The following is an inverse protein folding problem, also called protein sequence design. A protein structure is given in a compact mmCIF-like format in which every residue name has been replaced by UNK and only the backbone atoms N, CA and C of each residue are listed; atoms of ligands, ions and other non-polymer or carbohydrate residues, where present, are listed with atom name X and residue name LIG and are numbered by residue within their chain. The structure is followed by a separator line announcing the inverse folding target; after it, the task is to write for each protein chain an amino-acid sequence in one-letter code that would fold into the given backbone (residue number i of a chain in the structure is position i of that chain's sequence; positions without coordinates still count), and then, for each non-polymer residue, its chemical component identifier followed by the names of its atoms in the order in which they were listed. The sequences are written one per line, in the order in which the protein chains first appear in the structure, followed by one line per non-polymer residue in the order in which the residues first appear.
data_IF_224754540606
#
_entry.id   IF_224754540606
#
_cell.length_a   1.000
_cell.length_b   1.000
_cell.length_c   1.000
_cell.angle_alpha   90.00
_cell.angle_beta   90.00
_cell.angle_gamma   90.00
#
_symmetry.space_group_name_H-M   'P 1'
#
loop_
_entity.id
_entity.type
_entity.pdbx_description
1 polymer ?
#
# COMPACT_ATOMS: atom_id res chain seq x y z
N UNK A 1 10.08 -3.26 -9.88
CA UNK A 1 8.98 -4.15 -9.93
C UNK A 1 10.08 -5.46 -10.12
N UNK A 2 9.52 -6.76 -9.63
CA UNK A 2 10.22 -8.38 -9.87
C UNK A 2 10.11 -8.67 -11.38
N UNK A 3 9.23 -8.23 -11.55
CA UNK A 3 8.69 -8.95 -13.27
C UNK A 3 9.05 -7.77 -14.01
N UNK A 4 8.32 -6.36 -13.94
CA UNK A 4 7.96 -5.10 -14.42
C UNK A 4 8.48 -3.77 -13.83
N UNK A 5 9.08 -3.17 -13.76
CA UNK A 5 9.70 -1.64 -13.44
C UNK A 5 8.93 -0.23 -13.83
N UNK A 6 8.39 -0.83 -14.97
CA UNK A 6 7.52 0.59 -15.18
C UNK A 6 6.68 -0.07 -16.24
N UNK A 7 5.68 0.59 -16.59
CA UNK A 7 4.57 0.28 -17.23
C UNK A 7 3.90 1.79 -18.24
N UNK A 8 4.23 1.50 -18.94
CA UNK A 8 3.89 2.76 -19.96
C UNK A 8 2.41 2.72 -20.66
N UNK A 9 1.07 3.27 -20.92
CA UNK A 9 0.14 3.08 -21.49
C UNK A 9 -0.54 2.15 -22.64
N UNK A 10 -0.35 0.74 -21.55
CA UNK A 10 -0.32 -0.41 -21.93
C UNK A 10 -1.50 -1.27 -20.83
N UNK A 11 -1.51 -2.79 -21.11
CA UNK A 11 -1.77 -3.64 -20.07
C UNK A 11 -0.98 -4.44 -19.57
N UNK A 12 -0.76 -4.71 -18.53
CA UNK A 12 -0.23 -5.62 -17.74
C UNK A 12 -1.46 -6.75 -17.38
N UNK A 13 -1.21 -8.28 -18.06
CA UNK A 13 -1.80 -9.28 -17.37
C UNK A 13 -0.71 -10.45 -16.85
N UNK A 14 -1.54 -11.24 -16.50
CA UNK A 14 -0.86 -12.54 -16.18
C UNK A 14 0.63 -12.78 -15.73
N UNK A 15 1.17 -11.36 -14.70
CA UNK A 15 2.22 -11.67 -14.45
C UNK A 15 2.25 -12.35 -12.78
N UNK A 16 3.44 -13.24 -12.96
CA UNK A 16 3.90 -14.10 -11.69
C UNK A 16 5.61 -13.50 -10.92
N UNK A 17 5.72 -13.29 -9.78
CA UNK A 17 6.90 -12.82 -9.16
C UNK A 17 6.54 -14.58 -8.67
N UNK A 18 7.69 -15.11 -8.35
CA UNK A 18 7.69 -16.72 -7.75
C UNK A 18 8.04 -16.32 -6.25
N UNK A 19 7.81 -17.74 -5.59
CA UNK A 19 8.65 -17.62 -4.29
C UNK A 19 10.20 -17.49 -4.23
N UNK A 20 10.76 -17.91 -4.99
CA UNK A 20 12.62 -17.96 -6.00
C UNK A 20 12.91 -16.37 -6.06
N UNK A 21 11.65 -15.79 -6.29
CA UNK A 21 12.15 -14.43 -6.47
C UNK A 21 12.13 -13.80 -5.45
N UNK A 22 13.19 -12.09 -5.37
CA UNK A 22 13.30 -11.49 -4.34
C UNK A 22 13.07 -10.17 -4.71
N UNK A 23 12.64 -9.15 -4.14
CA UNK A 23 12.76 -7.99 -4.24
C UNK A 23 13.35 -7.04 -3.39
N UNK A 24 14.71 -6.84 -3.50
CA UNK A 24 15.18 -6.03 -2.48
C UNK A 24 16.01 -5.02 -2.61
N UNK A 25 15.65 -3.84 -2.18
CA UNK A 25 16.80 -2.31 -2.01
C UNK A 25 17.50 -2.57 -0.87
N UNK A 26 18.39 -2.84 -0.93
CA UNK A 26 20.00 -2.53 -0.44
C UNK A 26 19.90 -1.42 0.76
N UNK A 27 21.08 -1.10 1.73
CA UNK A 27 20.85 -0.23 2.84
C UNK A 27 21.50 0.83 1.59
N UNK A 28 21.59 1.38 1.23
CA UNK A 28 21.74 2.62 0.59
C UNK A 28 20.67 3.88 0.94
N UNK A 29 21.29 5.13 0.42
CA UNK A 29 20.92 6.29 0.49
C UNK A 29 20.29 7.14 -0.83
N UNK A 30 18.70 6.82 -1.25
CA UNK A 30 18.52 7.38 -2.30
C UNK A 30 17.97 8.80 -2.78
N UNK A 31 18.81 9.45 -3.66
CA UNK A 31 18.05 10.73 -3.67
C UNK A 31 16.93 10.66 -4.78
N UNK A 32 16.13 10.14 -4.60
CA UNK A 32 14.77 9.76 -5.83
C UNK A 32 13.41 8.87 -4.66
N UNK A 33 12.46 9.50 -5.81
CA UNK A 33 11.18 8.81 -5.13
C UNK A 33 11.21 6.91 -5.73
N UNK A 34 11.15 6.44 -4.71
CA UNK A 34 10.99 4.74 -4.85
C UNK A 34 9.93 4.30 -4.67
N UNK A 35 9.60 3.56 -6.05
CA UNK A 35 8.23 2.72 -6.52
C UNK A 35 9.03 0.55 -6.36
N UNK A 36 8.62 0.36 -4.89
CA UNK A 36 8.94 -1.17 -4.90
C UNK A 36 7.72 -2.21 -4.91
N UNK A 37 7.61 -2.87 -6.22
CA UNK A 37 6.39 -3.84 -5.93
C UNK A 37 6.90 -5.63 -6.29
N UNK A 38 6.54 -6.19 -6.19
CA UNK A 38 6.65 -7.50 -6.23
C UNK A 38 6.58 -8.29 -7.95
N UNK A 39 5.63 -7.54 -8.67
CA UNK A 39 5.59 -7.87 -10.14
C UNK A 39 5.30 -6.41 -10.84
N UNK A 40 4.86 -5.21 -10.08
CA UNK A 40 5.11 -3.73 -10.69
C UNK A 40 5.76 -2.98 -9.98
N UNK A 41 6.12 -2.12 -10.55
CA UNK A 41 7.18 -0.83 -9.78
C UNK A 41 6.55 0.62 -9.64
N UNK A 42 5.93 0.67 -11.09
CA UNK A 42 5.20 1.83 -11.41
C UNK A 42 4.25 1.70 -12.83
N UNK A 43 3.14 2.24 -13.00
CA UNK A 43 2.24 2.45 -14.13
C UNK A 43 2.01 3.93 -14.06
N UNK A 44 2.88 5.09 -14.68
CA UNK A 44 2.46 6.01 -14.65
C UNK A 44 1.70 6.14 -15.81
N UNK A 45 0.90 7.73 -15.80
CA UNK A 45 0.43 8.28 -16.72
C UNK A 45 0.99 8.82 -17.54
N UNK A 46 1.11 8.76 -18.83
CA UNK A 46 1.33 9.99 -20.04
C UNK A 46 0.42 10.48 -20.90
N UNK A 47 1.25 11.29 -21.34
CA UNK A 47 1.01 12.03 -22.11
C UNK A 47 1.16 11.90 -23.50
N UNK A 48 0.52 11.65 -24.51
CA UNK A 48 0.64 10.71 -25.80
C UNK A 48 -0.20 11.94 -26.54
N UNK A 49 0.31 12.85 -27.52
CA UNK A 49 -0.58 13.76 -28.62
C UNK A 49 -1.07 14.82 -27.62
N UNK A 50 -0.70 15.55 -27.15
CA UNK A 50 -1.72 16.23 -26.37
C UNK A 50 -2.64 15.91 -25.46
N UNK A 51 -2.51 14.85 -25.23
CA UNK A 51 -3.81 13.78 -24.30
C UNK A 51 -2.97 12.98 -23.75
N UNK A 52 -3.59 12.63 -22.61
CA UNK A 52 -3.18 11.98 -21.52
C UNK A 52 -3.99 10.88 -21.31
N UNK A 53 -2.82 9.77 -21.48
CA UNK A 53 -3.10 8.37 -21.59
C UNK A 53 -2.95 7.31 -20.44
N UNK A 54 -3.53 6.86 -20.02
CA UNK A 54 -3.49 5.73 -18.76
C UNK A 54 -3.40 4.44 -19.30
N UNK A 55 -2.72 3.45 -17.93
CA UNK A 55 -3.01 2.26 -18.36
C UNK A 55 -4.23 1.46 -18.21
N UNK A 56 -4.75 0.77 -18.92
CA UNK A 56 -6.06 0.71 -19.01
C UNK A 56 -6.49 -0.87 -18.03
N UNK A 57 -5.64 -1.77 -18.17
CA UNK A 57 -6.19 -2.77 -17.27
C UNK A 57 -4.58 -3.10 -16.86
N UNK A 58 -4.56 -3.73 -15.44
CA UNK A 58 -3.55 -4.59 -14.87
C UNK A 58 -4.04 -5.75 -14.32
N UNK A 59 -3.91 -7.21 -14.43
CA UNK A 59 -4.86 -8.34 -14.15
C UNK A 59 -4.14 -9.55 -13.75
N UNK A 60 -4.73 -10.43 -13.28
CA UNK A 60 -3.82 -11.73 -13.04
C UNK A 60 -2.44 -11.52 -13.08
N UNK A 61 -2.40 -11.10 -11.70
CA UNK A 61 -0.86 -10.42 -10.73
C UNK A 61 -0.75 -11.33 -9.71
N UNK A 62 0.37 -11.83 -9.60
CA UNK A 62 0.38 -12.68 -8.27
C UNK A 62 1.90 -12.64 -8.22
N UNK A 63 2.26 -12.30 -6.29
CA UNK A 63 3.60 -11.90 -5.95
C UNK A 63 3.71 -12.96 -4.84
N UNK A 64 4.62 -13.93 -4.96
CA UNK A 64 4.72 -15.00 -3.79
C UNK A 64 6.61 -14.58 -3.03
N UNK A 65 7.05 -13.66 -3.65
CA UNK A 65 8.24 -13.42 -3.59
C UNK A 65 8.34 -12.19 -2.23
N UNK A 66 9.13 -12.30 -1.29
CA UNK A 66 9.62 -11.79 0.19
C UNK A 66 9.67 -10.14 -1.13
N UNK A 67 9.40 -8.89 -0.25
CA UNK A 67 9.33 -7.79 -1.02
C UNK A 67 10.15 -7.08 0.18
N UNK A 68 11.74 -6.44 0.19
CA UNK A 68 12.66 -6.01 1.71
C UNK A 68 13.35 -4.91 0.82
N UNK A 69 12.67 -3.66 1.47
CA UNK A 69 13.69 -2.42 1.88
C UNK A 69 14.08 -1.77 2.99
N UNK A 70 15.76 -1.62 2.60
CA UNK A 70 16.62 -1.53 3.91
C UNK A 70 17.37 0.05 3.63
N UNK A 71 16.50 0.78 2.43
CA UNK A 71 17.24 1.97 1.78
C UNK A 71 17.11 2.90 2.77
N UNK A 72 17.64 4.00 2.86
CA UNK A 72 17.09 5.36 3.47
C UNK A 72 16.59 5.98 2.12
N UNK A 73 15.74 7.16 2.11
CA UNK A 73 15.51 8.31 0.98
C UNK A 73 15.71 9.58 1.74
N UNK A 74 16.72 10.66 1.21
CA UNK A 74 16.61 11.74 1.32
C UNK A 74 15.68 12.89 1.11
N UNK A 75 15.12 12.83 0.27
CA UNK A 75 14.27 13.87 -0.84
C UNK A 75 12.99 13.71 0.42
N UNK A 76 11.91 14.78 -0.01
CA UNK A 76 10.95 14.99 0.84
C UNK A 76 9.64 15.00 0.04
N UNK A 77 9.69 13.81 -0.05
CA UNK A 77 8.65 13.29 -0.80
C UNK A 77 8.43 11.71 -0.25
N UNK A 78 6.97 11.37 -0.99
CA UNK A 78 6.29 10.05 -0.34
C UNK A 78 7.13 8.71 -0.99
N UNK A 79 7.37 7.41 -0.54
CA UNK A 79 7.91 6.38 -1.30
C UNK A 79 6.77 5.85 -0.89
N UNK A 80 6.56 4.15 -1.93
CA UNK A 80 5.85 3.63 -2.47
C UNK A 80 6.09 1.96 -2.19
N UNK A 81 5.86 0.86 -1.18
CA UNK A 81 6.13 -0.10 -1.35
C UNK A 81 4.67 -1.18 -1.00
N UNK A 82 4.71 -1.93 -2.32
CA UNK A 82 3.22 -3.00 -2.75
C UNK A 82 4.11 -4.33 -2.62
N UNK A 83 3.29 -4.94 -1.96
CA UNK A 83 4.02 -6.64 -2.19
C UNK A 83 3.58 -7.30 -3.43
N UNK A 84 2.08 -6.76 -4.21
CA UNK A 84 2.31 -7.26 -5.72
C UNK A 84 2.75 -6.15 -6.78
N UNK A 85 2.22 -4.94 -6.79
CA UNK A 85 1.92 -3.34 -7.54
C UNK A 85 2.69 -2.48 -6.31
N UNK A 86 3.71 -1.69 -6.86
CA UNK A 86 3.52 -0.23 -6.15
C UNK A 86 2.47 0.83 -6.11
N UNK A 87 2.72 1.23 -7.18
CA UNK A 87 2.08 2.69 -8.34
C UNK A 87 1.73 2.67 -9.63
N UNK A 88 0.42 2.48 -9.18
CA UNK A 88 -0.47 2.77 -10.44
C UNK A 88 -1.12 4.38 -10.36
N UNK A 89 -1.01 5.21 -11.11
CA UNK A 89 -0.78 6.50 -11.45
C UNK A 89 -2.92 6.93 -11.43
N UNK A 90 -3.48 7.92 -11.28
CA UNK A 90 -4.85 8.46 -11.52
C UNK A 90 -4.03 9.57 -12.70
N UNK A 91 -4.90 10.40 -13.48
CA UNK A 91 -5.14 11.45 -13.92
C UNK A 91 -6.17 12.27 -14.20
N UNK A 92 -6.40 13.50 -13.41
CA UNK A 92 -7.17 14.53 -13.63
C UNK A 92 -8.14 14.49 -12.22
N UNK A 93 -9.12 15.41 -12.40
CA UNK A 93 -10.65 15.48 -11.14
C UNK A 93 -11.54 14.14 -11.67
N UNK A 94 -11.36 13.09 -13.27
CA UNK A 94 -12.01 12.60 -13.02
C UNK A 94 -11.15 11.38 -13.51
N UNK A 95 -10.57 10.89 -12.08
CA UNK A 95 -9.92 9.84 -11.87
C UNK A 95 -9.56 8.88 -13.15
N UNK A 96 -8.86 8.94 -14.40
CA UNK A 96 -8.47 7.98 -15.42
C UNK A 96 -7.21 7.31 -14.74
N UNK A 97 -7.53 5.93 -14.66
CA UNK A 97 -6.03 5.12 -14.07
C UNK A 97 -7.02 3.65 -14.27
N UNK A 98 -5.54 3.04 -14.54
CA UNK A 98 -5.86 1.72 -14.96
C UNK A 98 -6.75 0.76 -13.94
N UNK A 99 -7.75 0.54 -14.47
CA UNK A 99 -8.59 -1.10 -13.72
C UNK A 99 -7.73 -1.96 -13.65
N UNK A 100 -7.74 -2.42 -12.07
CA UNK A 100 -6.80 -3.43 -11.23
C UNK A 100 -8.07 -4.47 -10.73
N UNK A 101 -7.58 -5.91 -11.69
CA UNK A 101 -8.00 -6.96 -11.32
C UNK A 101 -8.08 -8.25 -11.14
N UNK A 102 -7.85 -9.29 -9.99
CA UNK A 102 -7.18 -10.75 -9.85
C UNK A 102 -5.74 -10.19 -9.25
N UNK A 103 -5.99 -9.16 -8.13
CA UNK A 103 -3.82 -8.95 -8.00
C UNK A 103 -3.99 -9.56 -6.65
N UNK A 104 -2.99 -10.61 -6.44
CA UNK A 104 -2.72 -11.38 -5.24
C UNK A 104 -1.20 -11.17 -5.03
N UNK A 105 -1.06 -11.16 -3.38
CA UNK A 105 -0.06 -11.19 -2.97
C UNK A 105 0.04 -11.72 -2.10
N UNK A 106 1.31 -13.11 -1.54
CA UNK A 106 1.35 -13.82 -0.99
C UNK A 106 3.02 -13.78 -0.41
N UNK A 107 3.51 -12.79 -0.52
CA UNK A 107 4.98 -12.32 0.01
C UNK A 107 4.84 -11.63 1.06
N UNK A 108 6.06 -11.91 1.76
CA UNK A 108 5.80 -10.74 3.24
C UNK A 108 6.51 -9.79 2.29
N UNK A 109 6.05 -7.90 3.26
CA UNK A 109 6.38 -6.96 2.44
C UNK A 109 7.40 -6.13 4.08
N UNK A 110 8.61 -6.03 3.90
CA UNK A 110 9.16 -5.93 4.69
C UNK A 110 9.51 -4.40 4.71
N UNK A 111 9.96 -3.42 5.95
CA UNK A 111 10.66 -2.53 5.51
C UNK A 111 11.56 -2.29 6.82
N UNK A 112 13.14 -2.60 6.66
CA UNK A 112 13.77 -2.69 7.61
C UNK A 112 14.98 -2.31 7.74
N UNK A 113 15.22 -0.75 9.23
CA UNK A 113 15.81 0.17 8.96
C UNK A 113 15.93 1.07 7.55
N UNK A 114 16.64 2.20 8.07
CA UNK A 114 16.73 3.37 6.67
C UNK A 114 16.08 3.88 7.90
N UNK A 115 15.54 5.76 6.62
CA UNK A 115 14.67 6.65 7.12
C UNK A 115 14.25 7.44 5.76
N UNK A 116 12.84 7.69 5.69
CA UNK A 116 12.06 7.80 5.13
C UNK A 116 11.53 9.74 5.71
N UNK A 117 10.96 10.17 4.33
CA UNK A 117 10.16 11.55 4.21
C UNK A 117 8.65 11.02 4.77
N UNK A 118 8.19 10.69 3.49
CA UNK A 118 7.21 9.99 4.10
C UNK A 118 7.04 8.57 3.25
N UNK A 119 6.09 7.32 3.72
CA UNK A 119 6.73 6.08 3.46
C UNK A 119 5.01 5.42 3.26
N UNK A 120 4.70 4.81 2.43
CA UNK A 120 3.52 4.57 2.25
C UNK A 120 3.37 2.91 1.97
N UNK A 121 2.98 1.82 2.26
CA UNK A 121 2.57 0.47 2.48
C UNK A 121 1.64 0.11 2.41
N UNK A 122 1.41 -1.06 1.46
CA UNK A 122 0.41 -1.86 1.33
C UNK A 122 0.88 -3.35 0.83
N UNK A 123 -0.24 -4.02 1.47
CA UNK A 123 0.48 -5.47 1.55
C UNK A 123 0.46 -6.39 -0.09
N UNK A 124 -0.90 -5.94 -0.51
CA UNK A 124 -0.83 -5.64 -2.32
C UNK A 124 -0.21 -4.67 -3.20
N UNK A 125 -0.54 -3.20 -2.83
CA UNK A 125 -0.06 -2.01 -3.34
C UNK A 125 0.40 -0.70 -2.50
N UNK A 126 0.94 0.01 -2.65
CA UNK A 126 1.17 1.43 -2.52
C UNK A 126 0.29 2.30 -2.54
N UNK A 127 -0.10 2.08 -3.74
CA UNK A 127 -1.56 3.12 -4.34
C UNK A 127 -1.94 2.31 -5.67
N UNK A 128 -3.44 2.61 -5.71
CA UNK A 128 -4.06 2.02 -6.81
C UNK A 128 -5.13 3.40 -7.39
N UNK A 129 -4.88 3.76 -8.68
CA UNK A 129 -5.68 5.23 -8.95
C UNK A 129 -7.08 4.89 -9.80
N UNK A 130 -7.22 3.76 -10.03
CA UNK A 130 -8.47 2.78 -10.31
C UNK A 130 -9.25 2.19 -9.39
N UNK A 131 -10.17 1.54 -10.46
CA UNK A 131 -11.52 0.82 -9.67
C UNK A 131 -10.55 -0.57 -9.71
N UNK A 132 -10.99 -1.34 -8.16
CA UNK A 132 -9.84 -2.48 -7.92
C UNK A 132 -11.26 -3.18 -7.85
N UNK A 133 -10.85 -4.62 -7.99
CA UNK A 133 -11.86 -5.64 -8.11
C UNK A 133 -10.93 -7.29 -7.78
N UNK A 134 -11.11 -7.91 -6.80
CA UNK A 134 -10.65 -9.16 -6.19
C UNK A 134 -9.32 -9.11 -5.99
N UNK A 135 -9.25 -8.52 -4.95
CA UNK A 135 -7.53 -8.41 -4.72
C UNK A 135 -7.64 -8.90 -3.42
N UNK A 136 -6.36 -9.66 -3.01
CA UNK A 136 -6.13 -10.25 -1.98
C UNK A 136 -4.97 -10.10 -1.74
N UNK A 137 -4.45 -9.94 0.39
CA UNK A 137 -3.56 -10.03 0.85
C UNK A 137 -3.27 -10.72 1.02
N UNK A 138 -2.72 -12.61 1.12
CA UNK A 138 -2.82 -13.56 1.71
C UNK A 138 -2.17 -13.77 3.44
N UNK A 139 -2.21 -14.39 4.09
CA UNK A 139 -2.18 -14.96 5.18
C UNK A 139 -0.67 -14.69 5.14
N UNK A 140 0.53 -15.27 4.19
CA UNK A 140 1.60 -15.53 4.29
C UNK A 140 2.35 -13.80 3.69
N UNK A 141 1.57 -12.73 3.38
CA UNK A 141 2.13 -11.78 2.67
C UNK A 141 1.86 -10.56 4.16
N UNK A 142 2.42 -10.57 5.08
CA UNK A 142 2.51 -9.92 6.45
C UNK A 142 3.19 -8.93 5.99
N UNK A 143 2.59 -7.69 6.83
CA UNK A 143 3.51 -6.86 6.55
C UNK A 143 4.57 -6.21 7.88
N UNK A 144 5.24 -6.26 7.22
CA UNK A 144 6.40 -5.88 8.78
C UNK A 144 7.41 -4.54 8.23
N UNK A 145 7.08 -3.45 9.64
CA UNK A 145 7.83 -2.04 9.51
C UNK A 145 8.38 -1.82 10.44
N UNK A 146 9.78 -1.57 10.35
CA UNK A 146 11.15 -1.06 11.67
C UNK A 146 11.58 -0.51 11.31
N UNK A 147 11.48 0.70 11.06
CA UNK A 147 12.23 1.94 10.31
C UNK A 147 11.96 3.38 11.12
N UNK A 148 12.82 4.38 10.18
CA UNK A 148 12.19 5.59 10.60
C UNK A 148 11.60 6.46 9.84
N UNK A 149 10.53 6.68 10.01
CA UNK A 149 10.00 8.17 8.76
C UNK A 149 9.94 9.60 9.58
N UNK A 150 10.20 10.04 9.00
CA UNK A 150 10.45 11.90 9.76
C UNK A 150 8.96 12.72 9.83
N UNK A 151 8.10 12.05 8.59
CA UNK A 151 7.06 12.51 8.64
C UNK A 151 6.00 11.56 8.95
N UNK A 152 5.38 11.12 8.17
CA UNK A 152 4.10 10.11 7.70
C UNK A 152 4.54 8.87 7.39
N UNK A 153 4.09 7.84 8.44
CA UNK A 153 3.62 6.48 7.49
C UNK A 153 2.02 6.33 7.61
N UNK A 154 1.74 5.55 6.14
CA UNK A 154 0.76 5.36 5.83
C UNK A 154 0.96 3.67 5.37
N UNK A 155 -0.07 2.88 6.17
CA UNK A 155 0.32 1.49 6.11
C UNK A 155 -1.24 1.04 5.91
N UNK A 156 -2.01 -0.29 5.05
CA UNK A 156 -2.77 -0.99 4.94
C UNK A 156 -2.42 -1.93 4.52
N UNK A 157 -3.65 -3.10 4.88
CA UNK A 157 -3.18 -4.54 4.50
C UNK A 157 -3.36 -4.90 3.18
N UNK A 158 -4.19 -4.41 2.50
CA UNK A 158 -4.09 -4.15 0.86
C UNK A 158 -3.67 -2.87 0.27
N UNK A 159 -4.02 -1.83 0.63
CA UNK A 159 -3.78 -0.92 -0.77
C UNK A 159 -3.99 0.57 0.32
N UNK A 160 -2.88 0.95 0.67
CA UNK A 160 -2.65 2.61 0.89
C UNK A 160 -3.62 3.57 0.44
N UNK A 161 -3.87 3.07 -0.93
CA UNK A 161 -5.05 4.30 -1.35
C UNK A 161 -6.04 3.16 -2.27
N UNK A 162 -6.94 3.82 -2.72
CA UNK A 162 -7.75 3.29 -3.93
C UNK A 162 -8.26 4.32 -4.21
N UNK A 163 -7.88 4.96 -5.31
CA UNK A 163 -9.01 6.29 -5.56
C UNK A 163 -10.30 6.43 -5.97
N UNK A 164 -10.76 5.43 -6.54
CA UNK A 164 -12.14 4.67 -7.41
C UNK A 164 -12.69 3.80 -6.55
N UNK A 165 -13.75 2.90 -6.59
CA UNK A 165 -14.45 2.02 -6.16
C UNK A 165 -13.87 0.72 -5.74
N UNK A 166 -14.28 -0.08 -5.15
CA UNK A 166 -13.46 -1.13 -5.14
C UNK A 166 -14.47 -2.17 -4.70
N UNK A 167 -14.56 -3.78 -4.94
CA UNK A 167 -15.24 -4.69 -4.69
C UNK A 167 -14.24 -5.83 -4.56
N UNK A 168 -14.51 -6.73 -3.65
CA UNK A 168 -13.73 -8.28 -3.22
C UNK A 168 -12.62 -7.84 -2.95
N UNK A 169 -11.96 -6.90 -1.93
CA UNK A 169 -10.67 -7.20 -1.60
C UNK A 169 -10.83 -7.39 -0.26
N UNK A 170 -9.33 -8.14 0.34
CA UNK A 170 -10.00 -8.70 1.70
C UNK A 170 -8.25 -8.87 2.17
N UNK A 171 -7.64 -8.56 3.22
CA UNK A 171 -6.45 -9.17 4.26
C UNK A 171 -6.59 -9.88 4.83
N UNK A 172 -5.96 -11.26 4.79
CA UNK A 172 -5.60 -11.87 5.64
C UNK A 172 -4.72 -12.00 6.44
N UNK A 173 -3.04 -10.81 6.20
CA UNK A 173 -2.13 -11.30 6.74
C UNK A 173 -2.29 -10.07 7.83
N UNK A 174 -1.29 -10.34 8.94
CA UNK A 174 -0.96 -9.78 9.60
C UNK A 174 0.11 -8.49 9.37
N UNK A 175 -0.12 -7.36 10.41
CA UNK A 175 0.38 -5.99 9.83
C UNK A 175 1.17 -5.67 11.53
N UNK A 176 2.66 -5.56 11.74
CA UNK A 176 3.31 -5.06 12.33
C UNK A 176 4.14 -3.95 11.96
N UNK A 177 3.54 -2.76 13.49
CA UNK A 177 4.65 -1.55 13.05
C UNK A 177 5.38 -1.24 14.56
N UNK A 178 6.63 -1.33 13.91
CA UNK A 178 7.43 -1.37 15.12
C UNK A 178 8.33 0.06 14.34
N UNK A 179 9.88 0.59 15.35
CA UNK A 179 10.22 1.65 14.91
C UNK A 179 9.66 3.14 15.11
N UNK A 180 10.28 4.56 14.42
CA UNK A 180 9.90 5.21 14.68
C UNK A 180 9.18 6.04 13.69
N UNK A 181 8.02 7.03 14.31
CA UNK A 181 7.05 8.09 13.40
C UNK A 181 7.37 9.09 13.99
N UNK A 182 8.33 10.14 12.55
CA UNK A 182 8.62 11.43 13.32
C UNK A 182 7.15 12.59 13.47
N UNK A 183 6.30 11.83 12.89
CA UNK A 183 4.94 13.00 12.65
C UNK A 183 3.77 11.97 13.05
N UNK A 184 3.07 11.74 12.15
CA UNK A 184 1.79 10.53 12.23
C UNK A 184 1.57 9.58 11.88
N UNK A 185 0.95 8.57 12.32
CA UNK A 185 0.35 6.92 11.97
C UNK A 185 -0.52 7.02 11.00
N UNK A 186 -0.73 6.72 10.01
CA UNK A 186 -2.03 6.47 9.38
C UNK A 186 -2.30 4.96 9.07
N UNK A 187 -3.18 4.14 9.30
CA UNK A 187 -3.06 2.78 9.04
C UNK A 187 -4.70 2.42 8.86
N UNK A 188 -4.82 0.91 8.25
CA UNK A 188 -5.86 0.48 8.01
C UNK A 188 -5.73 -0.88 7.86
N UNK A 189 -6.53 -1.60 7.86
CA UNK A 189 -6.40 -3.22 7.91
C UNK A 189 -6.21 -3.78 6.39
N UNK A 190 -7.46 -2.91 6.06
CA UNK A 190 -7.37 -3.35 4.65
C UNK A 190 -6.77 -1.85 3.35
N UNK A 191 -7.94 -0.48 3.52
CA UNK A 191 -7.44 0.52 2.93
C UNK A 191 -7.33 1.53 3.84
N UNK A 192 -6.37 2.20 3.71
CA UNK A 192 -5.87 3.61 4.88
C UNK A 192 -6.40 5.14 4.36
N UNK A 193 -6.60 4.96 3.00
CA UNK A 193 -6.91 6.33 2.08
C UNK A 193 -7.75 5.97 1.45
N UNK A 194 -9.31 6.42 0.62
CA UNK A 194 -10.07 6.98 0.67
C UNK A 194 -10.76 7.82 0.31
N UNK A 195 -11.38 7.70 -0.82
CA UNK A 195 -12.26 9.14 -1.50
C UNK A 195 -13.44 8.75 -1.39
N UNK A 196 -14.34 9.58 -2.14
CA UNK A 196 -15.78 9.22 -1.94
C UNK A 196 -16.47 8.19 -3.33
N UNK A 197 -16.37 7.16 -2.85
CA UNK A 197 -16.36 6.17 -3.67
C UNK A 197 -17.24 4.62 -2.98
N UNK A 198 -17.60 3.90 -3.66
CA UNK A 198 -18.36 2.74 -2.92
C UNK A 198 -16.91 1.56 -2.88
N UNK A 199 -17.33 0.83 -1.58
CA UNK A 199 -16.75 -0.08 -1.27
C UNK A 199 -17.68 -1.35 -1.18
N UNK A 200 -17.36 -2.45 -1.40
CA UNK A 200 -18.53 -3.47 -1.56
C UNK A 200 -17.64 -5.15 -0.96
N UNK A 201 -17.97 -5.48 0.09
CA UNK A 201 -17.42 -6.65 -0.15
C UNK A 201 -15.57 -6.94 0.49
N UNK A 202 -15.64 -5.52 1.30
CA UNK A 202 -14.10 -5.14 1.65
C UNK A 202 -13.42 -6.04 2.85
N UNK A 203 -12.84 -6.38 3.04
CA UNK A 203 -12.50 -7.57 4.48
C UNK A 203 -11.43 -6.83 5.18
N UNK A 204 -10.73 -6.85 6.19
CA UNK A 204 -9.94 -7.33 6.91
C UNK A 204 -10.10 -8.79 8.22
N UNK A 205 -8.92 -9.40 7.89
CA UNK A 205 -9.07 -10.68 9.16
C UNK A 205 -8.03 -11.00 9.16
N UNK A 206 -6.84 -10.03 9.19
CA UNK A 206 -5.30 -9.92 9.70
C UNK A 206 -5.38 -8.79 10.91
N UNK A 207 -4.49 -9.44 12.01
CA UNK A 207 -4.41 -8.73 12.97
C UNK A 207 -3.51 -7.73 13.09
N UNK A 208 -3.71 -6.60 13.43
CA UNK A 208 -2.57 -5.01 13.62
C UNK A 208 -1.93 -5.01 14.97
N UNK A 209 -0.54 -5.00 15.05
CA UNK A 209 -0.08 -4.24 16.17
C UNK A 209 0.64 -3.78 15.84
N UNK A 210 0.68 -2.33 16.92
CA UNK A 210 1.54 -1.06 16.48
C UNK A 210 2.44 -1.22 17.88
N UNK A 211 3.96 -0.85 18.01
CA UNK A 211 4.54 -1.06 18.90
C UNK A 211 5.88 0.24 18.65
N UNK A 212 5.56 1.34 17.94
CA UNK A 212 5.67 2.01 17.13
C UNK A 212 6.41 3.24 18.06
N UNK A 213 7.08 3.85 17.83
CA UNK A 213 7.24 5.43 18.54
C UNK A 213 6.68 5.82 17.96
N UNK A 214 5.73 7.06 18.21
CA UNK A 214 4.69 7.88 17.18
C UNK A 214 4.56 9.63 17.88
N UNK A 215 5.24 9.96 16.97
CA UNK A 215 5.61 11.51 17.36
C UNK A 215 4.43 13.06 18.15
N UNK A 216 3.28 12.87 17.22
CA UNK A 216 2.17 13.34 17.08
C UNK A 216 0.82 12.72 17.36
N UNK A 217 0.26 11.91 16.20
CA UNK A 217 -1.04 11.62 16.07
C UNK A 217 -1.14 10.20 15.89
N UNK A 218 -2.16 9.26 15.94
CA UNK A 218 -2.11 7.66 15.33
C UNK A 218 -3.81 8.19 14.69
N UNK A 219 -3.89 7.70 13.88
CA UNK A 219 -5.46 7.04 13.04
C UNK A 219 -5.18 5.60 12.36
N UNK A 220 -5.91 4.75 13.12
CA UNK A 220 -6.04 3.41 12.64
C UNK A 220 -7.08 2.83 12.58
N UNK A 221 -7.84 2.37 11.90
CA UNK A 221 -9.33 1.51 11.70
C UNK A 221 -8.79 -0.04 11.52
N UNK A 222 -9.97 -0.89 11.91
CA UNK A 222 -9.57 -2.04 11.64
C UNK A 222 -9.72 -2.66 9.83
N UNK A 223 -11.18 -1.49 9.71
CA UNK A 223 -10.93 -2.36 8.08
C UNK A 223 -10.59 -1.28 7.20
N UNK A 224 -10.98 -0.01 7.55
CA UNK A 224 -10.53 1.24 6.65
C UNK A 224 -10.28 2.63 7.63
N UNK A 225 -9.28 3.12 7.37
CA UNK A 225 -8.82 4.65 8.20
C UNK A 225 -9.31 5.63 6.60
N UNK A 226 -10.55 6.68 6.60
CA UNK A 226 -10.73 7.52 5.85
C UNK A 226 -11.33 9.00 6.34
N UNK A 227 -10.84 9.86 5.45
CA UNK A 227 -10.80 11.30 5.71
C UNK A 227 -12.10 11.86 4.30
N UNK A 228 -12.38 11.01 3.70
CA UNK A 228 -13.11 11.75 2.46
C UNK A 228 -15.20 11.51 3.31
N UNK A 229 -15.51 12.18 2.42
CA UNK A 229 -17.14 12.67 2.55
C UNK A 229 -17.76 11.48 1.92
N UNK A 230 -19.18 11.16 1.72
CA UNK A 230 -20.10 10.46 1.07
C UNK A 230 -19.79 9.16 0.53
N UNK A 231 -19.05 8.20 1.65
CA UNK A 231 -18.58 7.06 1.58
C UNK A 231 -19.86 6.44 1.65
N UNK A 232 -19.83 5.02 1.11
CA UNK A 232 -20.64 3.82 0.62
C UNK A 232 -19.79 2.41 1.23
N UNK A 233 -20.32 2.11 2.49
CA UNK A 233 -19.87 0.88 2.32
C UNK A 233 -20.77 -0.54 2.46
N UNK A 234 -21.19 -1.59 1.68
CA UNK A 234 -21.57 -2.83 1.66
C UNK A 234 -21.16 -3.84 1.60
N UNK A 235 -21.34 -4.78 2.92
CA UNK A 235 -21.13 -5.93 3.49
C UNK A 235 -19.40 -6.20 3.53
N UNK A 236 -18.80 -4.56 4.01
CA UNK A 236 -17.57 -4.59 4.61
C UNK A 236 -17.77 -4.92 6.01
N UNK A 237 -16.40 -5.70 6.31
CA UNK A 237 -16.35 -6.30 7.72
C UNK A 237 -14.75 -6.04 8.42
N UNK A 238 -14.82 -6.51 9.28
CA UNK A 238 -13.38 -6.23 9.92
C UNK A 238 -13.69 -7.42 11.32
N UNK A 239 -12.31 -8.85 11.22
CA UNK A 239 -12.28 -9.86 12.36
C UNK A 239 -11.06 -9.80 12.62
N UNK A 240 -10.07 -9.35 12.40
CA UNK A 240 -8.88 -9.08 13.43
C UNK A 240 -8.91 -8.25 14.11
N UNK A 241 -7.92 -8.88 14.86
CA UNK A 241 -7.62 -7.68 16.53
C UNK A 241 -6.53 -6.67 16.27
N UNK A 242 -6.74 -6.00 17.38
CA UNK A 242 -6.00 -4.70 16.96
C UNK A 242 -5.40 -4.32 18.76
N UNK A 243 -4.22 -4.11 18.21
CA UNK A 243 -2.88 -4.17 19.81
C UNK A 243 -2.12 -3.18 19.39
N UNK A 244 -2.68 -2.40 20.59
CA UNK A 244 -1.19 -0.96 20.94
C UNK A 244 -0.87 -0.88 22.01
N UNK A 245 0.95 -1.20 21.33
CA UNK A 245 1.86 -1.69 22.36
C UNK A 245 1.96 -0.34 23.42
N UNK A 246 2.56 -0.01 24.41
CA UNK A 246 2.52 1.05 24.80
C UNK A 246 3.62 1.73 24.19
N UNK A 247 4.86 1.92 23.97
CA UNK A 247 5.31 2.89 22.96
C UNK A 247 4.37 3.65 22.20
N UNK A 248 3.61 3.05 21.30
CA UNK A 248 2.12 3.86 20.48
C UNK A 248 1.18 4.54 21.62
N UNK A 249 1.03 4.68 22.26
CA UNK A 249 0.06 5.45 23.30
C UNK A 249 1.10 6.80 23.32
N UNK A 250 0.87 7.88 22.46
CA UNK A 250 0.59 8.87 22.49
C UNK A 250 -0.47 9.49 23.17
N UNK A 251 0.31 10.18 24.10
CA UNK A 251 -0.61 11.17 25.47
C UNK A 251 -1.98 11.53 24.78
N UNK A 252 -3.11 10.78 25.39
CA UNK A 252 -4.45 11.58 25.13
C UNK A 252 -4.11 12.65 26.31
N UNK A 253 -4.42 14.23 24.80
CA UNK A 253 -4.34 15.42 25.88
C UNK A 253 -5.82 14.66 26.11
N UNK A 254 -6.34 14.78 27.45
CA UNK A 254 -7.53 14.80 28.42
C UNK A 254 -8.29 16.15 28.15
#
# INVERSE_FOLDING_TARGET
GGSLGLLYASQATNMENTAKGTVTVGKSTLDAITFVGGCLGDAPAVKEDGKTKVNDLIENCTNRAAITHGGSCKINQAHYVGGCLSYVHEVGTKYYAAKTNNIYNYGAVKVEGGEFYDLKIGGVSGYLGGTTTNTYNYESGTIYFNATTRRHLHFAGVAQAIKDSSTDIANYADITIDGKIGHTLYGAGCITLNNNYTRTRNSNHGDITVNAEIATNNFIGGLVYDSGANLNYVDCHNTGNFTLGEKAKVGCQT
#
